data_IF_717738272839
#
_entry.id   IF_717738272839
#
_cell.length_a   1.000
_cell.length_b   1.000
_cell.length_c   1.000
_cell.angle_alpha   90.00
_cell.angle_beta   90.00
_cell.angle_gamma   90.00
#
_symmetry.space_group_name_H-M   'P 1'
#
loop_
_entity.id
_entity.type
_entity.pdbx_description
1 polymer ?
#
# COMPACT_ATOMS: atom_id res chain seq x y z
N UNK A 1 15.51 -18.46 -14.81
CA UNK A 1 14.59 -17.44 -14.37
C UNK A 1 14.29 -17.76 -13.29
N UNK A 2 14.69 -16.38 -12.68
CA UNK A 2 14.38 -16.14 -11.33
C UNK A 2 12.68 -15.71 -10.84
N UNK A 3 11.77 -16.54 -10.06
CA UNK A 3 10.24 -16.31 -9.50
C UNK A 3 11.04 -14.89 -8.73
N UNK A 4 10.01 -13.74 -9.48
CA UNK A 4 10.09 -13.07 -9.10
C UNK A 4 9.13 -12.79 -7.26
N UNK A 5 9.73 -13.02 -6.36
CA UNK A 5 9.08 -12.86 -5.24
C UNK A 5 7.85 -12.04 -4.82
N UNK A 6 6.68 -12.48 -5.22
CA UNK A 6 5.57 -11.85 -5.16
C UNK A 6 5.24 -11.36 -3.73
N UNK A 7 5.54 -10.13 -3.37
CA UNK A 7 5.94 -9.51 -2.73
C UNK A 7 3.76 -9.63 -1.74
N UNK A 8 3.60 -10.22 -0.88
CA UNK A 8 2.14 -10.69 0.09
C UNK A 8 1.86 -9.08 0.02
N UNK A 9 0.54 -8.45 -0.79
CA UNK A 9 0.25 -7.41 -0.80
C UNK A 9 -1.30 -7.65 0.28
N UNK A 10 -1.18 -7.33 2.07
CA UNK A 10 -2.77 -7.80 2.13
C UNK A 10 -2.96 -5.95 2.37
N UNK A 11 -4.52 -6.21 1.62
CA UNK A 11 -5.55 -4.86 2.41
C UNK A 11 -6.11 -4.98 3.48
N UNK A 12 -5.73 -3.96 4.45
CA UNK A 12 -6.14 -3.98 5.43
C UNK A 12 -7.42 -3.14 6.27
N UNK A 13 -7.47 -2.15 4.93
CA UNK A 13 -8.83 -1.55 4.86
C UNK A 13 -9.02 -0.47 3.70
N UNK A 14 -10.18 0.07 3.74
CA UNK A 14 -10.39 1.12 2.74
C UNK A 14 -11.36 2.09 3.06
N UNK A 15 -11.16 3.57 2.68
CA UNK A 15 -11.96 4.48 3.12
C UNK A 15 -12.03 5.15 1.76
N UNK A 16 -13.67 5.18 1.57
CA UNK A 16 -14.00 6.49 0.54
C UNK A 16 -13.35 7.69 0.68
N UNK A 17 -12.77 8.42 0.01
CA UNK A 17 -13.04 10.04 0.09
C UNK A 17 -13.93 10.65 -0.60
N UNK A 18 -13.94 9.89 -1.37
CA UNK A 18 -14.88 10.64 -2.95
C UNK A 18 -15.52 9.37 -4.14
N UNK A 19 -16.48 9.71 -4.59
CA UNK A 19 -17.40 8.94 -5.98
C UNK A 19 -15.96 8.10 -6.42
N UNK A 20 -14.91 8.63 -6.48
CA UNK A 20 -13.70 8.41 -7.99
C UNK A 20 -12.32 8.07 -7.11
N UNK A 21 -12.71 8.16 -5.94
CA UNK A 21 -11.23 7.93 -4.83
C UNK A 21 -11.58 7.66 -3.80
N UNK A 22 -10.68 6.38 -3.17
CA UNK A 22 -10.55 5.96 -2.34
C UNK A 22 -9.14 5.94 -1.34
N UNK A 23 -8.95 6.02 -0.30
CA UNK A 23 -8.07 5.54 0.35
C UNK A 23 -7.81 4.23 0.69
N UNK A 24 -6.73 3.77 0.69
CA UNK A 24 -6.17 2.07 0.72
C UNK A 24 -5.22 2.05 1.63
N UNK A 25 -5.43 1.18 2.49
CA UNK A 25 -3.98 0.61 3.69
C UNK A 25 -3.85 -0.67 3.74
N UNK A 26 -3.26 -0.83 2.85
CA UNK A 26 -2.60 -2.23 2.79
C UNK A 26 -1.10 -2.56 3.16
N UNK A 27 -1.13 -3.84 3.89
CA UNK A 27 0.34 -4.57 4.41
C UNK A 27 0.53 -5.10 3.73
N UNK A 28 2.66 -4.94 3.05
CA UNK A 28 3.42 -5.42 2.11
C UNK A 28 4.23 -6.58 3.20
N UNK A 29 4.57 -7.65 2.78
CA UNK A 29 5.47 -8.70 3.42
C UNK A 29 5.56 -8.35 5.14
N UNK A 30 4.00 -8.10 5.89
CA UNK A 30 3.76 -7.52 7.29
C UNK A 30 4.95 -6.89 7.50
N UNK A 31 5.91 -5.89 6.64
CA UNK A 31 6.86 -5.08 7.38
C UNK A 31 6.70 -3.52 7.14
N UNK A 32 6.07 -3.79 5.62
CA UNK A 32 5.75 -2.30 4.90
C UNK A 32 3.98 -1.95 4.80
N UNK A 33 3.57 -1.03 5.83
CA UNK A 33 2.55 -0.22 5.36
C UNK A 33 2.35 0.75 4.37
N UNK A 34 1.54 0.46 2.94
CA UNK A 34 1.22 1.39 1.77
C UNK A 34 -0.24 2.33 2.11
N UNK A 35 -0.15 3.03 2.53
CA UNK A 35 -1.48 4.12 2.24
C UNK A 35 -1.34 4.91 1.07
N UNK A 36 -2.31 4.50 -0.06
CA UNK A 36 -2.23 4.88 -1.18
C UNK A 36 -3.70 5.02 -1.34
N UNK A 37 -3.86 6.09 -2.79
CA UNK A 37 -4.71 6.46 -3.31
C UNK A 37 -5.50 5.55 -4.26
N UNK A 38 -6.71 5.46 -4.55
CA UNK A 38 -7.13 4.60 -5.67
C UNK A 38 -8.02 5.53 -6.47
N UNK A 39 -8.34 5.30 -7.52
CA UNK A 39 -9.41 6.32 -8.44
C UNK A 39 -10.20 5.34 -8.79
N UNK A 40 -11.67 5.40 -8.89
CA UNK A 40 -12.35 4.81 -9.64
C UNK A 40 -12.74 5.33 -10.60
N UNK A 41 -12.67 5.20 -11.74
CA UNK A 41 -13.32 5.04 -13.00
C UNK A 41 -14.31 3.87 -13.50
N UNK A 42 -15.19 4.68 -14.28
CA UNK A 42 -16.55 3.71 -14.26
C UNK A 42 -16.38 2.18 -15.07
N UNK A 43 -15.25 2.34 -15.51
CA UNK A 43 -14.35 1.16 -16.43
C UNK A 43 -12.99 -0.05 -15.53
N UNK A 44 -12.39 0.85 -14.73
CA UNK A 44 -11.55 0.29 -13.78
C UNK A 44 -11.50 1.31 -12.43
N UNK A 45 -10.75 0.39 -11.76
CA UNK A 45 -10.28 0.87 -10.25
C UNK A 45 -8.82 0.15 -10.18
N UNK A 46 -7.89 1.29 -9.93
CA UNK A 46 -6.25 1.86 -10.10
C UNK A 46 -5.65 2.10 -8.98
N UNK A 47 -4.86 1.58 -8.70
CA UNK A 47 -3.94 2.46 -7.23
C UNK A 47 -2.96 3.46 -8.42
N UNK A 48 -3.17 4.63 -8.00
CA UNK A 48 -2.01 5.76 -8.47
C UNK A 48 -0.97 5.72 -8.01
N UNK A 49 -0.26 6.75 -8.15
CA UNK A 49 0.93 7.06 -7.56
C UNK A 49 1.45 7.72 -6.53
N UNK A 50 0.03 8.70 -5.94
CA UNK A 50 -0.38 8.99 -4.67
C UNK A 50 -0.57 8.27 -3.57
N UNK A 51 0.92 8.27 -3.08
CA UNK A 51 0.82 7.18 -1.56
C UNK A 51 2.53 7.28 -0.65
N UNK A 52 1.89 6.63 0.02
CA UNK A 52 3.02 6.82 1.25
C UNK A 52 3.48 5.66 1.67
N UNK A 53 4.76 5.58 1.95
CA UNK A 53 4.60 4.01 2.68
C UNK A 53 5.67 3.92 3.61
N UNK A 54 5.18 3.14 4.85
CA UNK A 54 5.95 3.49 6.28
C UNK A 54 6.63 1.72 6.27
N UNK A 55 7.77 2.25 6.39
CA UNK A 55 9.03 0.82 6.88
C UNK A 55 8.29 0.59 8.30
N UNK A 56 8.02 -0.49 8.97
CA UNK A 56 8.40 -0.92 10.11
C UNK A 56 9.51 -1.81 10.16
N UNK A 57 10.70 -0.59 10.75
CA UNK A 57 11.80 -0.71 11.31
C UNK A 57 11.41 -1.28 12.63
N UNK A 58 11.82 -2.85 12.42
CA UNK A 58 12.16 -3.07 14.39
C UNK A 58 12.83 -2.82 15.21
N UNK A 59 12.83 -2.32 15.25
CA UNK A 59 13.67 -1.26 17.01
C UNK A 59 15.15 -1.40 16.71
N UNK A 60 15.78 -0.99 15.70
CA UNK A 60 17.18 -0.99 15.44
C UNK A 60 17.28 0.24 14.78
N UNK A 61 17.56 1.47 16.13
CA UNK A 61 18.16 2.39 16.36
C UNK A 61 19.52 2.39 16.41
N UNK A 62 20.12 1.03 16.44
CA UNK A 62 21.57 1.12 16.98
C UNK A 62 22.48 1.33 16.04
N UNK A 63 23.19 2.39 16.20
CA UNK A 63 24.07 2.68 15.15
C UNK A 63 24.71 3.87 15.19
N UNK A 64 24.31 4.69 15.52
CA UNK A 64 24.51 6.28 15.70
C UNK A 64 24.71 6.39 17.05
#
# INVERSE_FOLDING_TARGET
>A
MGKTKQTEQKEMGRIKLSDTQDLVASLADNKKLDLRLFVKTDSYTAATKRGLRFYFFDGDLGGI
#
